data_IF_717593748642
#
_entry.id   IF_717593748642
#
_cell.length_a   1.000
_cell.length_b   1.000
_cell.length_c   1.000
_cell.angle_alpha   90.00
_cell.angle_beta   90.00
_cell.angle_gamma   90.00
#
_symmetry.space_group_name_H-M   'P 1'
#
loop_
_entity.id
_entity.type
_entity.pdbx_description
1 polymer ?
#
# COMPACT_ATOMS: atom_id res chain seq x y z
N UNK A 1 -6.55 -15.13 12.21
CA UNK A 1 -5.73 -15.44 13.31
C UNK A 1 -5.36 -16.91 13.32
N UNK A 2 -4.43 -17.24 13.05
CA UNK A 2 -3.74 -18.28 13.12
C UNK A 2 -3.04 -18.85 14.35
N UNK A 3 -3.75 -19.66 15.39
CA UNK A 3 -3.41 -20.09 16.91
C UNK A 3 -2.17 -21.53 16.74
N UNK A 4 -1.48 -22.04 17.35
CA UNK A 4 -0.69 -22.80 17.43
C UNK A 4 -1.62 -24.15 17.69
N UNK A 5 -2.15 -24.23 18.67
CA UNK A 5 -3.49 -25.39 18.83
C UNK A 5 -4.60 -24.55 18.26
N UNK A 6 -5.69 -25.01 17.50
CA UNK A 6 -7.12 -24.36 17.08
C UNK A 6 -7.55 -24.76 18.20
N UNK A 7 -8.45 -23.79 18.60
CA UNK A 7 -9.32 -23.37 19.68
C UNK A 7 -10.79 -24.59 19.32
N UNK A 8 -11.33 -24.99 19.67
CA UNK A 8 -12.30 -26.28 20.22
C UNK A 8 -12.96 -25.58 19.15
N UNK A 9 -13.99 -26.88 18.31
CA UNK A 9 -14.43 -26.68 17.53
C UNK A 9 -16.04 -25.91 17.35
N UNK A 10 -16.43 -25.72 19.05
CA UNK A 10 -17.94 -25.47 19.26
C UNK A 10 -17.09 -23.99 20.01
N UNK A 11 -16.15 -23.31 19.24
CA UNK A 11 -15.79 -22.08 19.84
C UNK A 11 -16.36 -20.59 19.01
N UNK A 12 -16.68 -19.83 20.30
CA UNK A 12 -17.68 -18.67 19.63
C UNK A 12 -16.81 -17.51 19.31
N UNK A 13 -16.88 -17.16 18.19
CA UNK A 13 -16.13 -15.83 18.12
C UNK A 13 -16.08 -14.45 18.80
N UNK A 14 -17.80 -14.90 19.41
CA UNK A 14 -17.76 -13.37 20.33
C UNK A 14 -17.27 -13.51 21.57
N UNK A 15 -16.34 -15.24 22.24
CA UNK A 15 -15.80 -14.94 23.12
C UNK A 15 -14.17 -14.92 22.98
N UNK A 16 -14.00 -14.08 21.87
CA UNK A 16 -12.43 -13.84 20.94
C UNK A 16 -12.36 -12.08 21.82
N UNK A 17 -11.06 -11.97 22.81
CA UNK A 17 -11.18 -11.06 23.41
C UNK A 17 -9.67 -10.35 22.64
N UNK A 18 -9.86 -8.99 21.92
CA UNK A 18 -8.51 -8.29 21.92
C UNK A 18 -7.75 -7.74 22.91
N UNK A 19 -7.09 -8.72 23.72
CA UNK A 19 -6.09 -8.35 24.22
C UNK A 19 -4.80 -8.90 24.19
N UNK A 20 -3.99 -8.94 25.56
CA UNK A 20 -2.65 -8.93 25.37
C UNK A 20 -2.83 -10.77 25.17
N UNK A 21 -3.21 -11.10 25.90
CA UNK A 21 -3.30 -12.55 26.44
C UNK A 21 -3.60 -13.21 24.75
N UNK A 22 -4.60 -12.39 24.34
CA UNK A 22 -4.82 -13.45 22.33
C UNK A 22 -3.35 -13.28 21.77
N UNK A 23 -3.06 -11.85 21.79
CA UNK A 23 -2.42 -11.14 21.59
C UNK A 23 -0.92 -12.47 20.93
N UNK A 24 -0.73 -12.70 22.77
CA UNK A 24 0.45 -13.83 22.59
C UNK A 24 0.51 -15.12 22.40
N UNK A 25 -0.85 -15.62 22.13
CA UNK A 25 -0.78 -16.83 21.53
C UNK A 25 -0.98 -16.36 20.09
N UNK A 26 -1.08 -15.67 19.45
CA UNK A 26 -0.82 -15.58 18.03
C UNK A 26 0.97 -15.18 17.72
N UNK A 27 1.09 -15.12 18.92
CA UNK A 27 3.06 -14.50 18.00
C UNK A 27 3.77 -15.79 17.99
N UNK A 28 3.29 -17.04 18.28
CA UNK A 28 4.42 -18.37 18.19
C UNK A 28 4.25 -19.04 16.04
N UNK A 29 2.97 -18.34 15.78
CA UNK A 29 2.93 -18.15 14.03
C UNK A 29 3.37 -16.87 13.34
N UNK A 30 3.36 -16.26 14.07
CA UNK A 30 3.77 -14.65 13.39
C UNK A 30 4.62 -15.08 11.79
N UNK A 31 5.57 -15.58 12.97
CA UNK A 31 6.90 -15.59 11.75
C UNK A 31 7.01 -16.38 10.58
N UNK A 32 5.54 -17.40 10.81
CA UNK A 32 5.01 -17.93 9.47
C UNK A 32 4.27 -16.94 8.13
N UNK A 33 3.04 -16.60 9.24
CA UNK A 33 2.21 -16.59 8.15
C UNK A 33 2.21 -14.99 8.06
N UNK A 34 2.78 -14.18 9.18
CA UNK A 34 2.79 -12.75 8.18
C UNK A 34 4.14 -12.01 7.53
N UNK A 35 3.68 -11.42 7.18
CA UNK A 35 5.04 -10.82 5.70
C UNK A 35 5.16 -9.62 6.41
N UNK A 36 5.83 -9.39 7.85
CA UNK A 36 6.11 -7.91 8.70
C UNK A 36 7.23 -7.64 8.98
N UNK A 37 8.35 -8.24 8.70
CA UNK A 37 9.55 -7.91 8.89
C UNK A 37 10.07 -7.54 8.46
N UNK A 38 10.55 -6.24 9.06
CA UNK A 38 11.46 -4.82 8.46
C UNK A 38 12.23 -5.05 7.65
N UNK A 39 13.32 -6.06 8.21
CA UNK A 39 14.63 -6.14 7.48
C UNK A 39 14.54 -6.87 5.85
N UNK A 40 14.70 -5.54 5.11
CA UNK A 40 15.02 -6.10 3.76
C UNK A 40 16.34 -5.90 3.48
N UNK A 41 17.27 -5.81 4.35
CA UNK A 41 18.67 -5.91 4.01
C UNK A 41 19.13 -6.61 2.60
N UNK A 42 18.48 -8.67 2.86
CA UNK A 42 19.22 -9.05 1.46
C UNK A 42 18.24 -8.48 0.25
N UNK A 43 16.80 -8.09 0.47
CA UNK A 43 16.03 -7.76 -0.67
C UNK A 43 17.09 -6.84 -1.30
N UNK A 44 17.10 -5.58 -0.59
CA UNK A 44 18.06 -3.91 -1.55
C UNK A 44 19.42 -4.38 -1.53
N UNK A 45 20.30 -5.45 -1.15
CA UNK A 45 21.79 -5.96 -1.23
C UNK A 45 21.61 -6.37 -2.60
N UNK A 46 20.97 -7.19 -3.06
CA UNK A 46 20.77 -7.74 -4.34
C UNK A 46 19.73 -6.78 -5.69
N UNK A 47 19.69 -5.47 -5.33
CA UNK A 47 19.24 -4.49 -6.33
C UNK A 47 17.64 -4.40 -6.22
N UNK A 48 17.19 -4.91 -5.75
CA UNK A 48 15.21 -5.31 -5.33
C UNK A 48 14.81 -3.79 -5.17
N UNK A 49 13.78 -3.68 -5.97
CA UNK A 49 12.99 -2.49 -6.13
C UNK A 49 11.85 -3.07 -5.09
N UNK A 50 10.98 -2.53 -4.35
CA UNK A 50 9.72 -2.47 -4.34
C UNK A 50 8.95 -0.85 -3.89
N UNK A 51 7.41 -1.32 -4.81
CA UNK A 51 6.30 -0.22 -4.41
C UNK A 51 5.38 -1.01 -3.62
N UNK A 52 5.20 -0.14 -2.61
CA UNK A 52 3.87 -0.50 -1.88
C UNK A 52 3.23 0.68 -2.54
N UNK A 53 1.67 0.55 -2.08
CA UNK A 53 0.36 1.34 -2.16
C UNK A 53 -0.47 0.71 -1.38
N UNK A 54 -1.33 1.66 -1.00
CA UNK A 54 -2.61 1.59 -0.41
C UNK A 54 -3.83 2.78 -0.54
N UNK A 55 -4.79 2.12 -0.61
CA UNK A 55 -6.33 2.94 -1.16
C UNK A 55 -6.40 3.56 1.01
N UNK A 56 -6.42 4.95 0.72
CA UNK A 56 -6.43 5.78 2.15
C UNK A 56 -8.33 5.55 2.99
N UNK A 57 -9.14 5.02 1.74
CA UNK A 57 -10.24 4.82 2.47
C UNK A 57 -10.47 3.10 2.11
N UNK A 58 -9.19 2.12 2.01
CA UNK A 58 -9.52 0.76 2.18
C UNK A 58 -10.66 0.38 3.51
N UNK A 59 -12.04 0.00 3.58
CA UNK A 59 -12.86 -0.33 4.61
C UNK A 59 -12.23 -1.91 5.14
N UNK A 60 -11.24 -2.67 4.59
CA UNK A 60 -10.98 -3.88 4.97
C UNK A 60 -10.15 -4.20 5.29
N UNK A 61 -8.88 -3.63 5.07
CA UNK A 61 -7.71 -3.50 5.53
C UNK A 61 -7.11 -1.98 5.60
N UNK A 62 -6.82 -1.91 7.37
CA UNK A 62 -6.42 -0.91 7.44
C UNK A 62 -5.49 -0.06 6.64
N UNK A 63 -5.22 0.96 6.65
CA UNK A 63 -4.41 1.63 5.70
C UNK A 63 -3.10 2.16 6.53
N UNK A 64 -3.61 2.28 7.96
CA UNK A 64 -2.29 2.25 8.83
C UNK A 64 -1.13 1.35 9.02
N UNK A 65 -2.12 -0.64 8.92
CA UNK A 65 -0.99 -1.44 8.48
C UNK A 65 0.43 -1.36 7.65
N UNK A 66 -0.10 -0.67 6.30
CA UNK A 66 1.05 -0.53 5.53
C UNK A 66 1.83 0.83 5.89
N UNK A 67 1.37 1.85 6.22
CA UNK A 67 2.26 3.12 7.23
C UNK A 67 2.86 2.48 8.45
N UNK A 68 2.51 1.31 9.11
CA UNK A 68 3.02 1.07 10.46
C UNK A 68 4.55 -0.10 9.59
N UNK A 69 4.22 -0.81 8.79
CA UNK A 69 5.11 -1.80 7.98
C UNK A 69 6.20 -0.81 7.70
N UNK A 70 5.85 0.68 6.81
CA UNK A 70 6.66 1.11 5.90
C UNK A 70 7.44 1.84 7.20
N UNK A 71 6.92 2.53 7.71
CA UNK A 71 7.73 3.01 9.47
C UNK A 71 8.64 2.19 9.69
N UNK A 72 8.43 0.91 9.86
CA UNK A 72 9.06 0.03 10.73
C UNK A 72 10.46 -0.10 9.99
N UNK A 73 10.58 -0.67 8.29
CA UNK A 73 11.18 -0.64 7.19
C UNK A 73 12.48 0.53 7.20
N UNK A 74 11.48 1.80 7.72
CA UNK A 74 12.91 2.89 7.64
C UNK A 74 13.21 3.06 9.11
N UNK A 75 12.99 2.75 10.24
CA UNK A 75 12.72 2.36 11.53
C UNK A 75 14.54 1.45 11.65
N UNK A 76 14.32 0.31 10.90
CA UNK A 76 15.15 -0.75 10.61
C UNK A 76 16.36 -0.81 9.90
N UNK A 77 16.33 -0.03 8.33
CA UNK A 77 17.27 -0.07 7.55
C UNK A 77 18.05 1.65 7.49
N UNK A 78 17.20 2.54 7.73
CA UNK A 78 17.49 3.85 7.64
C UNK A 78 16.64 4.37 6.57
N UNK A 79 16.08 5.95 6.68
CA UNK A 79 15.18 6.17 5.63
C UNK A 79 16.43 6.43 4.75
N UNK A 80 16.98 7.02 4.67
CA UNK A 80 17.67 6.97 2.95
C UNK A 80 18.04 5.60 3.03
N UNK A 81 18.49 4.41 3.34
CA UNK A 81 18.73 3.23 2.84
C UNK A 81 17.46 3.12 1.90
N UNK A 82 16.24 2.82 2.92
CA UNK A 82 15.12 2.78 2.83
C UNK A 82 14.19 3.28 1.01
N UNK A 83 14.44 5.00 0.69
CA UNK A 83 13.87 5.24 0.16
C UNK A 83 14.81 5.08 -1.37
N UNK A 84 15.95 4.48 -1.35
CA UNK A 84 16.90 4.30 -2.60
C UNK A 84 16.21 2.78 -3.03
N UNK A 85 15.38 2.28 -2.38
CA UNK A 85 14.93 0.51 -2.44
C UNK A 85 13.46 0.51 -2.65
N UNK A 86 12.81 1.46 -1.87
CA UNK A 86 11.44 0.85 -1.33
C UNK A 86 10.37 2.49 -1.61
N UNK A 87 9.39 2.09 -2.27
CA UNK A 87 8.17 3.73 -2.34
C UNK A 87 7.13 3.30 -1.91
N UNK A 88 6.54 3.99 -1.04
CA UNK A 88 5.08 4.00 -0.28
C UNK A 88 4.25 4.94 -1.34
N UNK A 89 3.16 4.46 -2.21
CA UNK A 89 1.98 5.54 -2.35
C UNK A 89 0.63 5.41 -1.69
N UNK A 90 0.55 6.52 -1.03
CA UNK A 90 -1.09 6.47 -0.31
C UNK A 90 -2.39 7.23 -1.27
N UNK A 91 -3.37 6.38 -1.85
CA UNK A 91 -3.93 7.15 -2.97
C UNK A 91 -5.44 7.47 -2.51
N UNK A 92 -5.88 8.87 -2.26
CA UNK A 92 -6.80 8.88 -1.57
C UNK A 92 -8.17 8.73 -1.99
N UNK A 93 -9.40 8.27 -1.41
CA UNK A 93 -10.62 7.98 -1.80
C UNK A 93 -10.64 6.96 -2.45
N UNK A 94 -9.52 6.28 -2.38
CA UNK A 94 -9.63 4.40 -3.09
C UNK A 94 -9.92 3.79 -1.89
N UNK A 95 -10.90 2.29 -2.22
CA UNK A 95 -10.79 1.27 -1.22
C UNK A 95 -10.13 0.11 -1.47
N UNK A 96 -10.69 -0.51 -1.26
CA UNK A 96 -10.02 -1.87 -1.04
C UNK A 96 -9.54 -2.70 -2.51
N UNK A 97 -8.07 -2.38 -2.93
CA UNK A 97 -7.64 -2.83 -4.37
C UNK A 97 -8.42 -2.22 -5.73
N UNK A 98 -9.04 -0.98 -4.78
CA UNK A 98 -9.14 0.03 -6.51
C UNK A 98 -10.89 0.16 -6.06
N UNK A 99 -11.57 1.08 -6.90
CA UNK A 99 -12.65 1.70 -6.41
C UNK A 99 -12.96 2.99 -5.48
N UNK A 100 -13.71 3.40 -5.10
CA UNK A 100 -13.90 4.39 -4.19
C UNK A 100 -14.45 5.44 -4.83
N UNK A 101 -13.98 6.76 -4.17
CA UNK A 101 -14.53 8.49 -4.13
C UNK A 101 -13.44 8.96 -5.67
N UNK A 102 -12.51 8.31 -5.24
CA UNK A 102 -10.59 8.66 -5.58
C UNK A 102 -10.58 8.08 -7.12
N UNK A 103 -9.76 8.85 -7.75
CA UNK A 103 -8.91 7.80 -8.93
C UNK A 103 -8.18 7.07 -8.38
N UNK A 104 -8.83 5.65 -9.08
CA UNK A 104 -8.49 4.19 -8.27
C UNK A 104 -7.43 3.75 -9.70
N UNK A 105 -7.11 3.74 -10.40
CA UNK A 105 -6.74 2.82 -11.32
C UNK A 105 -5.06 3.75 -11.27
N UNK A 106 -3.99 2.93 -11.36
CA UNK A 106 -2.61 2.88 -11.11
C UNK A 106 -1.44 2.30 -12.42
N UNK A 107 -1.18 2.65 -13.22
CA UNK A 107 0.65 2.04 -14.00
C UNK A 107 1.31 2.13 -12.55
N UNK A 108 1.72 0.73 -12.11
CA UNK A 108 2.91 0.24 -11.13
C UNK A 108 3.79 -0.08 -12.03
N UNK A 109 3.10 -1.17 -13.16
CA UNK A 109 4.38 -1.73 -13.79
C UNK A 109 5.72 -0.62 -14.48
N UNK A 110 4.61 0.05 -15.41
CA UNK A 110 5.89 0.54 -15.85
C UNK A 110 7.02 1.13 -15.09
N UNK A 111 6.56 2.13 -14.39
CA UNK A 111 7.75 2.50 -13.20
C UNK A 111 8.41 1.63 -12.29
N UNK A 112 7.63 0.55 -11.90
CA UNK A 112 9.14 -0.60 -11.65
C UNK A 112 9.75 -1.23 -12.35
N UNK A 113 9.59 -1.53 -13.59
CA UNK A 113 10.31 -2.09 -14.43
C UNK A 113 11.51 -0.36 -15.04
N UNK A 114 10.86 0.86 -15.47
CA UNK A 114 12.09 1.56 -15.13
C UNK A 114 13.13 1.81 -14.07
N UNK A 115 12.81 1.92 -12.65
CA UNK A 115 13.30 1.43 -11.87
C UNK A 115 14.15 0.47 -11.57
N UNK A 116 14.09 -0.92 -11.92
CA UNK A 116 14.91 -1.81 -11.94
C UNK A 116 15.81 -1.79 -13.11
N UNK A 117 15.24 -1.33 -14.33
CA UNK A 117 16.30 -1.87 -15.51
C UNK A 117 17.09 -0.34 -15.59
N UNK A 118 16.71 0.99 -15.27
CA UNK A 118 17.10 2.16 -15.46
C UNK A 118 17.34 3.09 -14.77
N UNK A 119 17.29 2.50 -13.34
CA UNK A 119 17.36 2.82 -11.98
C UNK A 119 16.96 4.14 -11.76
N UNK A 120 15.63 4.40 -12.77
CA UNK A 120 14.57 5.64 -12.58
C UNK A 120 13.72 5.25 -11.63
N UNK A 121 13.89 5.75 -9.96
CA UNK A 121 13.11 5.42 -8.97
C UNK A 121 11.71 6.79 -9.42
N UNK A 122 10.68 6.51 -9.43
CA UNK A 122 9.77 6.92 -9.87
C UNK A 122 9.17 8.29 -8.45
N UNK A 123 8.91 9.42 -9.24
CA UNK A 123 8.89 10.43 -8.63
C UNK A 123 7.34 10.73 -8.12
N UNK A 124 6.30 10.44 -8.94
CA UNK A 124 5.50 10.39 -9.16
C UNK A 124 4.79 9.88 -9.93
N UNK A 125 3.26 8.76 -9.46
CA UNK A 125 2.20 8.44 -10.19
C UNK A 125 1.17 8.94 -10.42
N UNK A 126 0.39 8.96 -11.14
CA UNK A 126 -0.71 9.39 -11.98
C UNK A 126 -2.06 8.12 -11.75
N UNK A 127 -2.19 8.15 -11.15
CA UNK A 127 -3.78 7.74 -10.52
C UNK A 127 -4.99 8.75 -11.42
N UNK A 128 -5.77 7.28 -11.96
CA UNK A 128 -6.98 7.88 -12.89
C UNK A 128 -8.24 6.93 -12.51
N UNK A 129 -9.49 8.10 -12.31
CA UNK A 129 -10.62 7.33 -12.25
C UNK A 129 -11.08 6.88 -13.33
N UNK A 130 -11.66 5.32 -13.11
CA UNK A 130 -12.75 4.53 -14.16
C UNK A 130 -13.77 5.25 -15.06
N UNK A 131 -13.90 5.05 -16.31
CA UNK A 131 -15.09 5.83 -16.70
C UNK A 131 -16.56 5.35 -16.31
N UNK A 132 -17.26 5.39 -16.54
CA UNK A 132 -18.89 4.89 -16.59
C UNK A 132 -19.35 3.28 -17.22
N UNK A 133 -17.89 2.67 -17.60
CA UNK A 133 -18.14 1.37 -18.46
C UNK A 133 -18.62 0.60 -17.19
N UNK A 134 -20.34 0.45 -16.82
CA UNK A 134 -20.79 -0.68 -16.07
C UNK A 134 -20.10 -1.04 -14.14
N UNK A 135 -20.66 -0.26 -13.40
CA UNK A 135 -20.78 -0.58 -12.22
C UNK A 135 -21.83 -1.66 -11.93
N UNK A 136 -21.15 -2.70 -12.37
CA UNK A 136 -22.25 -3.96 -12.27
C UNK A 136 -21.31 -4.95 -11.52
N UNK A 137 -21.32 -5.12 -10.61
CA UNK A 137 -20.37 -6.30 -10.03
C UNK A 137 -20.25 -7.42 -10.76
N UNK A 138 -18.80 -7.12 -10.86
CA UNK A 138 -17.94 -8.88 -10.71
C UNK A 138 -16.33 -8.11 -11.81
N UNK A 139 -15.51 -8.52 -10.55
CA UNK A 139 -13.83 -8.21 -11.09
C UNK A 139 -13.48 -9.07 -12.43
N UNK A 140 -13.44 -7.68 -13.23
CA UNK A 140 -12.94 -8.46 -14.82
C UNK A 140 -11.40 -8.34 -14.54
N UNK A 141 -10.94 -9.80 -15.14
CA UNK A 141 -9.36 -9.40 -15.15
C UNK A 141 -9.04 -8.09 -16.22
N UNK A 142 -7.72 -7.67 -16.19
CA UNK A 142 -6.88 -6.56 -16.67
C UNK A 142 -6.74 -7.01 -18.12
N UNK A 143 -7.74 -6.08 -18.74
CA UNK A 143 -7.61 -6.17 -20.63
C UNK A 143 -6.02 -6.00 -21.11
N UNK A 144 -5.35 -6.97 -22.01
CA UNK A 144 -4.20 -6.32 -22.72
C UNK A 144 -4.03 -5.21 -23.22
N UNK A 145 -2.71 -4.63 -22.73
CA UNK A 145 -2.56 -3.37 -23.47
C UNK A 145 -3.47 -2.17 -23.88
N UNK A 146 -3.68 -1.10 -23.32
CA UNK A 146 -4.45 0.10 -22.99
C UNK A 146 -4.17 0.82 -24.57
N UNK A 147 -5.09 0.62 -25.70
CA UNK A 147 -5.13 1.55 -26.76
C UNK A 147 -5.00 3.02 -26.23
N UNK A 148 -4.29 3.86 -26.92
CA UNK A 148 -4.10 5.52 -26.82
C UNK A 148 -5.22 5.99 -26.92
N UNK A 149 -6.06 5.50 -27.47
CA UNK A 149 -7.59 6.18 -27.12
C UNK A 149 -8.22 6.64 -25.81
N UNK A 150 -7.40 6.10 -24.92
CA UNK A 150 -7.97 6.53 -23.34
C UNK A 150 -7.66 7.84 -23.41
N UNK A 151 -7.22 8.56 -24.05
CA UNK A 151 -6.58 10.11 -24.04
C UNK A 151 -8.20 10.95 -24.50
N UNK A 152 -9.30 10.89 -23.76
CA UNK A 152 -10.40 11.55 -24.33
C UNK A 152 -10.71 12.28 -23.20
N UNK A 153 -10.26 13.48 -22.69
CA UNK A 153 -11.05 14.72 -21.65
C UNK A 153 -11.87 15.26 -22.06
N UNK A 154 -13.22 14.60 -21.45
CA UNK A 154 -14.16 15.49 -20.82
C UNK A 154 -15.28 15.14 -20.68
N UNK A 155 -16.15 15.77 -19.50
CA UNK A 155 -17.45 15.88 -19.28
C UNK A 155 -17.97 14.72 -18.49
N UNK A 156 -18.89 15.32 -16.78
CA UNK A 156 -19.32 14.87 -16.07
C UNK A 156 -19.28 14.14 -14.64
N UNK A 157 -17.43 13.58 -14.57
CA UNK A 157 -16.81 13.17 -13.26
C UNK A 157 -16.12 12.09 -14.50
N UNK A 158 -16.25 11.85 -15.40
CA UNK A 158 -15.19 11.13 -16.66
C UNK A 158 -13.98 11.86 -16.68
N UNK A 159 -12.74 11.06 -16.23
CA UNK A 159 -12.00 11.41 -16.35
C UNK A 159 -10.76 12.30 -15.11
N UNK A 160 -10.51 12.19 -13.97
CA UNK A 160 -9.81 12.18 -12.95
C UNK A 160 -9.03 11.68 -12.73
N UNK A 161 -7.57 12.73 -13.15
CA UNK A 161 -6.62 12.04 -12.57
C UNK A 161 -6.11 12.58 -11.36
N UNK A 162 -5.13 12.07 -10.95
CA UNK A 162 -4.09 12.69 -9.55
C UNK A 162 -2.98 12.51 -9.58
N UNK A 163 -1.83 13.36 -9.36
CA UNK A 163 -0.60 12.79 -8.79
C UNK A 163 -0.90 12.27 -7.48
N UNK A 164 -0.06 11.10 -7.48
CA UNK A 164 0.58 10.75 -5.93
C UNK A 164 2.26 10.80 -5.91
N UNK A 165 2.26 11.16 -4.47
CA UNK A 165 3.74 11.31 -4.31
C UNK A 165 3.94 9.97 -3.49
N UNK A 166 5.62 9.92 -3.34
CA UNK A 166 6.09 8.77 -2.16
C UNK A 166 5.62 9.61 -0.75
N UNK A 167 5.00 9.11 -0.04
CA UNK A 167 4.76 8.95 1.37
C UNK A 167 6.04 9.54 2.06
N UNK A 168 5.99 10.54 2.99
CA UNK A 168 4.79 11.07 3.50
C UNK A 168 4.31 12.25 2.26
N UNK A 169 4.87 12.79 1.45
CA UNK A 169 4.66 13.57 0.60
C UNK A 169 2.68 13.55 -0.25
N UNK A 170 2.15 14.89 -0.21
CA UNK A 170 0.83 14.80 -0.89
C UNK A 170 1.12 15.88 -2.32
N UNK A 171 -0.13 15.74 -2.57
CA UNK A 171 -0.30 16.55 -3.39
C UNK A 171 -1.50 18.13 -3.62
N UNK A 172 -0.58 18.77 -3.55
CA UNK A 172 -1.89 20.54 -3.11
C UNK A 172 -2.00 21.06 -4.99
N UNK A 173 -3.35 21.01 -4.83
CA UNK A 173 -3.85 21.92 -5.65
C UNK A 173 -3.31 23.19 -5.97
N UNK A 174 -2.85 23.66 -7.67
CA UNK A 174 -2.04 24.48 -7.76
C UNK A 174 -2.88 26.00 -7.65
N UNK A 175 -4.12 25.85 -8.42
CA UNK A 175 -5.34 26.65 -8.10
C UNK A 175 -5.33 27.88 -9.37
N UNK A 176 -5.01 27.17 -10.61
CA UNK A 176 -4.48 27.85 -11.91
C UNK A 176 -4.97 26.59 -12.86
N UNK A 177 -5.17 25.50 -12.70
CA UNK A 177 -5.79 24.17 -13.56
C UNK A 177 -7.04 23.89 -13.78
N UNK A 178 -7.28 22.99 -14.16
CA UNK A 178 -8.78 22.23 -14.10
C UNK A 178 -7.92 20.80 -12.58
N UNK A 179 -8.90 21.45 -11.54
CA UNK A 179 -8.64 20.50 -10.31
C UNK A 179 -9.34 18.99 -10.50
N UNK A 180 -9.32 18.38 -11.38
CA UNK A 180 -9.69 17.57 -11.95
C UNK A 180 -8.81 16.53 -12.96
N UNK A 181 -7.80 17.25 -13.11
CA UNK A 181 -6.45 17.19 -14.18
C UNK A 181 -5.21 16.77 -13.22
N UNK A 182 -4.60 16.06 -12.94
CA UNK A 182 -3.13 15.38 -12.20
C UNK A 182 -1.88 16.72 -12.69
N UNK A 183 -1.97 17.45 -13.82
CA UNK A 183 -0.96 18.23 -14.04
C UNK A 183 -1.06 19.65 -13.33
N UNK A 184 -2.44 19.86 -12.93
CA UNK A 184 -2.81 20.97 -12.10
C UNK A 184 -2.71 20.52 -10.24
N UNK A 185 -2.07 19.81 -10.00
CA UNK A 185 -1.56 19.44 -8.79
C UNK A 185 0.47 19.19 -8.69
N UNK A 186 1.14 19.77 -7.58
CA UNK A 186 2.68 19.56 -6.93
C UNK A 186 2.19 18.88 -6.42
N UNK A 187 3.90 18.91 -5.92
CA UNK A 187 4.23 18.09 -4.51
C UNK A 187 4.08 19.37 -3.43
N UNK A 188 3.48 18.63 -2.05
CA UNK A 188 3.71 19.21 -0.59
C UNK A 188 3.55 18.92 0.22
N UNK A 189 4.36 19.59 1.04
CA UNK A 189 4.57 18.57 2.31
C UNK A 189 3.46 18.12 3.25
N UNK A 190 4.02 16.57 3.91
CA UNK A 190 2.66 16.43 4.50
C UNK A 190 2.05 16.87 5.61
N UNK A 191 1.01 17.41 5.88
CA UNK A 191 -0.11 17.65 6.85
C UNK A 191 -0.06 17.40 8.38
N UNK A 192 0.43 16.02 8.35
CA UNK A 192 1.33 15.29 9.64
C UNK A 192 2.50 14.65 9.91
N UNK A 193 3.07 15.15 10.76
CA UNK A 193 4.89 14.34 10.57
C UNK A 193 4.09 12.83 11.77
N UNK A 194 3.34 12.68 12.52
CA UNK A 194 3.06 11.99 13.17
C UNK A 194 3.08 10.40 12.62
N UNK A 195 3.83 9.71 13.25
CA UNK A 195 4.23 8.26 12.69
C UNK A 195 2.30 7.80 13.82
N UNK A 196 2.29 6.42 13.18
CA UNK A 196 1.67 5.53 13.29
C UNK A 196 1.20 4.93 14.81
N UNK A 197 0.02 5.13 15.60
CA UNK A 197 -0.19 4.81 16.80
C UNK A 197 0.70 3.35 17.26
N UNK A 198 1.18 3.30 18.38
CA UNK A 198 1.29 2.47 19.21
C UNK A 198 0.05 1.29 19.11
N UNK A 199 -0.35 0.21 19.10
CA UNK A 199 -0.62 -0.60 19.43
C UNK A 199 -0.45 -1.85 19.65
N UNK A 200 -1.40 -3.03 20.15
CA UNK A 200 -0.68 -4.28 20.81
C UNK A 200 0.09 -5.57 20.09
N UNK A 201 -0.60 -5.19 18.73
CA UNK A 201 0.52 -5.65 17.45
C UNK A 201 1.62 -5.37 17.28
N UNK A 202 1.82 -3.81 17.52
CA UNK A 202 3.24 -2.68 17.04
C UNK A 202 4.55 -3.75 16.99
N UNK A 203 4.32 -4.75 18.02
CA UNK A 203 5.14 -5.64 18.01
C UNK A 203 5.92 -6.62 16.89
N UNK A 204 4.67 -6.85 16.07
CA UNK A 204 4.71 -8.00 14.92
C UNK A 204 5.86 -6.94 13.81
N UNK A 205 5.95 -5.88 13.98
CA UNK A 205 6.73 -5.50 12.93
C UNK A 205 8.12 -4.80 13.52
N UNK A 206 8.57 -5.95 13.64
CA UNK A 206 10.02 -6.28 14.62
C UNK A 206 11.14 -7.18 13.69
N UNK A 207 12.11 -7.46 13.37
CA UNK A 207 12.88 -8.35 12.84
C UNK A 207 12.51 -9.99 12.97
N UNK A 208 13.09 -10.83 12.49
CA UNK A 208 12.42 -12.47 12.41
C UNK A 208 12.86 -13.46 11.91
N UNK A 209 13.26 -13.99 12.25
CA UNK A 209 13.88 -15.32 11.37
C UNK A 209 12.40 -15.85 10.87
N UNK A 210 12.44 -15.87 9.42
CA UNK A 210 11.11 -16.88 9.09
C UNK A 210 10.76 -18.26 9.39
N UNK A 211 10.12 -18.77 9.88
CA UNK A 211 9.74 -20.07 10.07
C UNK A 211 9.79 -21.11 8.86
N UNK A 212 10.95 -21.88 8.44
CA UNK A 212 11.32 -22.60 7.01
C UNK A 212 10.90 -23.91 7.42
N UNK A 213 10.18 -24.14 6.32
CA UNK A 213 9.49 -26.07 6.71
C UNK A 213 10.82 -27.06 6.86
N UNK A 214 10.92 -27.68 8.47
CA UNK A 214 12.02 -28.60 8.63
C UNK A 214 12.06 -29.79 7.42
N UNK A 215 12.46 -29.67 6.61
CA UNK A 215 13.07 -30.93 5.47
C UNK A 215 14.22 -31.81 6.42
N UNK A 216 13.49 -32.80 7.15
CA UNK A 216 13.54 -34.05 7.32
C UNK A 216 13.60 -35.32 6.61
#
# INVERSE_FOLDING_TARGET
>A
MVFEKNPSADFDLNALNFDKKTFDQLRPLHALYDATNPDLSPFASRGGKLILWHGWADPNISPLNTLAYHEAVEAQMGKTRTEAFSRLYMLPGVYHCGGGEGPSLVDLLTPIMAWVEKSQAPDAIVARQAGPEKAGNRQRPLPKALPASMVKENVGNRGRTRKVFPYPFMAEYDHKGYSKNANSYQRAQPLTTEKTPHWMGAGFFKPYAPLERQVD
#
